data_IF_055279578767
#
_entry.id   IF_055279578767
#
_cell.length_a   1.000
_cell.length_b   1.000
_cell.length_c   1.000
_cell.angle_alpha   90.00
_cell.angle_beta   90.00
_cell.angle_gamma   90.00
#
_symmetry.space_group_name_H-M   'P 1'
#
loop_
_entity.id
_entity.type
_entity.pdbx_description
1 polymer ?
#
# COMPACT_ATOMS: atom_id res chain seq x y z
N UNK A 1 -14.74 0.64 12.41
CA UNK A 1 -14.07 0.75 11.10
C UNK A 1 -15.01 1.34 10.05
N UNK A 2 -14.46 1.87 8.96
CA UNK A 2 -15.20 2.44 7.80
C UNK A 2 -14.43 2.19 6.49
N UNK A 3 -15.01 2.56 5.34
CA UNK A 3 -14.35 2.56 4.03
C UNK A 3 -14.50 3.92 3.33
N UNK A 4 -13.55 4.23 2.44
CA UNK A 4 -13.75 5.18 1.34
C UNK A 4 -13.85 4.42 0.01
N UNK A 5 -14.33 5.06 -1.05
CA UNK A 5 -14.15 4.58 -2.42
C UNK A 5 -12.64 4.59 -2.83
N UNK A 6 -11.84 5.40 -2.13
CA UNK A 6 -10.37 5.45 -2.20
C UNK A 6 -9.69 4.18 -1.69
N UNK A 7 -10.17 3.57 -0.61
CA UNK A 7 -9.69 2.28 -0.07
C UNK A 7 -9.73 1.19 -1.15
N UNK A 8 -10.84 1.15 -1.89
CA UNK A 8 -11.08 0.23 -2.99
C UNK A 8 -10.12 0.50 -4.13
N UNK A 9 -10.09 1.75 -4.62
CA UNK A 9 -9.19 2.22 -5.66
C UNK A 9 -7.74 1.89 -5.39
N UNK A 10 -7.28 2.22 -4.20
CA UNK A 10 -5.90 2.05 -3.82
C UNK A 10 -5.61 0.55 -3.81
N UNK A 11 -6.53 -0.25 -3.25
CA UNK A 11 -6.41 -1.70 -3.28
C UNK A 11 -6.35 -2.25 -4.71
N UNK A 12 -7.09 -1.68 -5.66
CA UNK A 12 -7.12 -2.13 -7.05
C UNK A 12 -5.75 -2.01 -7.73
N UNK A 13 -5.09 -0.85 -7.62
CA UNK A 13 -3.81 -0.63 -8.31
C UNK A 13 -2.68 -1.40 -7.59
N UNK A 14 -2.79 -1.55 -6.27
CA UNK A 14 -1.88 -2.39 -5.48
C UNK A 14 -1.81 -3.85 -5.95
N UNK A 15 -2.92 -4.46 -6.36
CA UNK A 15 -2.95 -5.87 -6.84
C UNK A 15 -2.03 -6.09 -8.03
N UNK A 16 -1.97 -5.09 -8.90
CA UNK A 16 -1.30 -5.05 -10.17
C UNK A 16 0.13 -4.59 -10.11
N UNK A 17 0.41 -3.64 -9.22
CA UNK A 17 1.78 -3.33 -8.90
C UNK A 17 2.44 -4.45 -8.07
N UNK A 18 1.66 -5.30 -7.40
CA UNK A 18 2.15 -6.44 -6.60
C UNK A 18 1.44 -7.81 -6.78
N UNK A 19 1.42 -8.38 -8.00
CA UNK A 19 0.94 -9.75 -8.26
C UNK A 19 1.84 -10.87 -7.73
N UNK A 20 3.12 -10.60 -7.45
CA UNK A 20 4.02 -11.53 -6.75
C UNK A 20 3.82 -11.57 -5.22
N UNK A 21 2.88 -10.78 -4.70
CA UNK A 21 2.61 -10.64 -3.27
C UNK A 21 2.06 -11.89 -2.57
N UNK A 22 2.41 -12.02 -1.30
CA UNK A 22 1.88 -13.01 -0.33
C UNK A 22 0.96 -12.37 0.73
N UNK A 23 1.15 -11.09 1.06
CA UNK A 23 0.15 -10.27 1.78
C UNK A 23 -0.26 -9.05 0.94
N UNK A 24 -1.56 -8.71 0.93
CA UNK A 24 -2.08 -7.43 0.40
C UNK A 24 -3.42 -7.05 1.07
N UNK A 25 -3.45 -5.91 1.76
CA UNK A 25 -4.65 -5.30 2.37
C UNK A 25 -4.48 -3.79 2.60
N UNK A 26 -5.59 -3.05 2.64
CA UNK A 26 -5.68 -1.60 2.87
C UNK A 26 -6.77 -1.30 3.91
N UNK A 27 -6.62 -0.23 4.69
CA UNK A 27 -7.70 0.29 5.57
C UNK A 27 -7.73 1.81 5.55
N UNK A 28 -8.90 2.41 5.36
CA UNK A 28 -9.14 3.82 5.67
C UNK A 28 -9.23 4.03 7.18
N UNK A 29 -8.37 4.89 7.70
CA UNK A 29 -8.28 5.26 9.12
C UNK A 29 -8.58 6.76 9.32
N UNK A 30 -9.34 7.32 8.38
CA UNK A 30 -9.69 8.73 8.20
C UNK A 30 -11.18 8.89 7.84
N UNK A 31 -12.09 8.41 8.69
CA UNK A 31 -13.55 8.34 8.46
C UNK A 31 -14.31 9.63 8.09
N UNK A 32 -13.66 10.79 8.13
CA UNK A 32 -14.23 12.11 7.81
C UNK A 32 -13.37 12.98 6.87
N UNK A 33 -12.41 12.36 6.18
CA UNK A 33 -11.63 12.98 5.09
C UNK A 33 -11.12 11.94 4.09
N UNK A 34 -10.69 10.78 4.58
CA UNK A 34 -9.94 9.77 3.86
C UNK A 34 -8.55 10.26 3.44
N UNK A 35 -7.83 10.94 4.34
CA UNK A 35 -6.45 11.37 4.16
C UNK A 35 -5.41 10.33 4.65
N UNK A 36 -5.74 9.54 5.67
CA UNK A 36 -4.91 8.44 6.18
C UNK A 36 -5.45 7.08 5.78
N UNK A 37 -4.52 6.19 5.39
CA UNK A 37 -4.79 4.77 5.17
C UNK A 37 -3.68 3.91 5.75
N UNK A 38 -4.03 2.72 6.23
CA UNK A 38 -3.12 1.61 6.46
C UNK A 38 -2.90 0.83 5.15
N UNK A 39 -1.67 0.41 4.83
CA UNK A 39 -1.38 -0.53 3.73
C UNK A 39 -0.40 -1.60 4.22
N UNK A 40 -0.73 -2.88 4.01
CA UNK A 40 0.12 -4.03 4.39
C UNK A 40 0.36 -4.94 3.19
N UNK A 41 1.63 -5.05 2.77
CA UNK A 41 2.09 -5.81 1.61
C UNK A 41 3.21 -6.76 2.05
N UNK A 42 3.45 -7.84 1.31
CA UNK A 42 4.66 -8.67 1.34
C UNK A 42 4.78 -9.31 -0.04
N UNK A 43 5.95 -9.30 -0.69
CA UNK A 43 6.12 -9.78 -2.07
C UNK A 43 7.55 -10.21 -2.38
N UNK A 44 7.71 -11.27 -3.19
CA UNK A 44 9.01 -11.83 -3.58
C UNK A 44 9.95 -10.83 -4.28
N UNK A 45 9.42 -9.73 -4.84
CA UNK A 45 10.23 -8.67 -5.48
C UNK A 45 10.96 -7.74 -4.48
N UNK A 46 10.57 -7.76 -3.19
CA UNK A 46 11.10 -6.86 -2.17
C UNK A 46 12.43 -7.33 -1.55
N UNK A 47 13.11 -8.28 -2.21
CA UNK A 47 14.40 -8.88 -1.79
C UNK A 47 15.57 -7.90 -1.91
N UNK A 48 15.64 -7.18 -3.02
CA UNK A 48 16.74 -6.28 -3.38
C UNK A 48 16.51 -4.83 -2.92
N UNK A 49 15.88 -4.68 -1.74
CA UNK A 49 15.33 -3.41 -1.23
C UNK A 49 15.47 -3.28 0.29
N UNK A 50 15.77 -2.05 0.72
CA UNK A 50 15.60 -1.54 2.07
C UNK A 50 14.14 -1.30 2.43
N UNK A 51 13.83 -1.01 3.68
CA UNK A 51 12.52 -0.50 4.12
C UNK A 51 12.03 0.69 3.33
N UNK A 52 12.84 1.76 3.25
CA UNK A 52 12.52 2.98 2.50
C UNK A 52 12.30 2.72 1.01
N UNK A 53 13.07 1.78 0.44
CA UNK A 53 12.98 1.41 -0.97
C UNK A 53 11.77 0.52 -1.26
N UNK A 54 11.40 -0.39 -0.35
CA UNK A 54 10.12 -1.13 -0.40
C UNK A 54 8.95 -0.13 -0.35
N UNK A 55 8.90 0.75 0.66
CA UNK A 55 7.87 1.78 0.80
C UNK A 55 7.68 2.59 -0.49
N UNK A 56 8.75 3.14 -1.06
CA UNK A 56 8.74 3.92 -2.31
C UNK A 56 7.93 3.26 -3.43
N UNK A 57 8.09 1.95 -3.64
CA UNK A 57 7.36 1.19 -4.68
C UNK A 57 5.85 1.19 -4.43
N UNK A 58 5.45 0.98 -3.17
CA UNK A 58 4.05 0.99 -2.68
C UNK A 58 3.46 2.42 -2.68
N UNK A 59 4.32 3.44 -2.56
CA UNK A 59 3.94 4.87 -2.54
C UNK A 59 3.60 5.33 -3.96
N UNK A 60 4.44 4.96 -4.92
CA UNK A 60 4.24 5.23 -6.33
C UNK A 60 3.01 4.53 -6.94
N UNK A 61 2.58 3.39 -6.38
CA UNK A 61 1.49 2.55 -6.88
C UNK A 61 0.14 3.28 -6.86
N UNK A 62 -0.07 4.22 -5.94
CA UNK A 62 -1.30 5.03 -5.86
C UNK A 62 -1.08 6.54 -5.93
N UNK A 63 0.17 7.01 -5.90
CA UNK A 63 0.54 8.42 -6.04
C UNK A 63 -0.21 9.12 -7.17
N UNK A 64 -0.31 8.44 -8.29
CA UNK A 64 -0.69 9.03 -9.55
C UNK A 64 -2.23 9.09 -9.70
N UNK A 65 -2.93 8.69 -8.64
CA UNK A 65 -4.36 8.57 -8.45
C UNK A 65 -4.77 9.42 -7.22
N UNK A 66 -4.17 9.17 -6.05
CA UNK A 66 -4.23 9.98 -4.82
C UNK A 66 -2.80 10.29 -4.36
N UNK A 67 -2.46 11.54 -4.00
CA UNK A 67 -1.06 11.88 -3.66
C UNK A 67 -0.66 11.79 -2.18
N UNK A 68 -1.61 11.63 -1.25
CA UNK A 68 -1.53 12.05 0.14
C UNK A 68 -0.72 11.16 1.11
N UNK A 69 0.40 10.56 0.68
CA UNK A 69 1.21 9.61 1.46
C UNK A 69 1.89 10.18 2.72
N UNK A 70 1.56 11.40 3.15
CA UNK A 70 1.81 11.85 4.52
C UNK A 70 0.97 11.06 5.55
N UNK A 71 -0.27 10.76 5.17
CA UNK A 71 -1.26 10.04 5.97
C UNK A 71 -1.14 8.51 5.89
N UNK A 72 -0.46 7.99 4.88
CA UNK A 72 -0.43 6.57 4.58
C UNK A 72 0.66 5.83 5.36
N UNK A 73 0.21 4.88 6.17
CA UNK A 73 0.99 4.04 7.08
C UNK A 73 1.26 2.68 6.44
N UNK A 74 2.48 2.49 5.92
CA UNK A 74 2.81 1.33 5.08
C UNK A 74 3.77 0.36 5.74
N UNK A 75 3.49 -0.90 5.42
CA UNK A 75 4.07 -2.08 5.98
C UNK A 75 4.39 -3.04 4.83
N UNK A 76 5.63 -3.49 4.75
CA UNK A 76 6.20 -4.27 3.65
C UNK A 76 7.19 -5.28 4.18
N UNK A 77 7.34 -6.35 3.42
CA UNK A 77 8.30 -7.41 3.68
C UNK A 77 8.48 -8.24 2.41
N UNK A 78 9.38 -9.21 2.44
CA UNK A 78 9.54 -10.21 1.39
C UNK A 78 9.40 -11.61 1.99
N UNK A 79 8.72 -12.54 1.29
CA UNK A 79 8.65 -13.94 1.69
C UNK A 79 9.93 -14.64 1.23
N UNK A 80 10.63 -15.20 2.20
CA UNK A 80 12.06 -15.56 2.11
C UNK A 80 12.36 -16.79 2.99
N UNK A 81 11.35 -17.63 3.21
CA UNK A 81 11.22 -18.57 4.34
C UNK A 81 11.59 -20.01 3.99
#
# INVERSE_FOLDING_TARGET
>A
ATQTEGELRVTQILKEKFPRATAIKVTDISGGCGAMYEIKIESEEFKEKRTVQQHQMVNQALKEEIKEMHGLRIFTSVPKR
#
